data_IF_304753112644
#
_entry.id   IF_304753112644
#
_cell.length_a   1.000
_cell.length_b   1.000
_cell.length_c   1.000
_cell.angle_alpha   90.00
_cell.angle_beta   90.00
_cell.angle_gamma   90.00
#
_symmetry.space_group_name_H-M   'P 1'
#
loop_
_entity.id
_entity.type
_entity.pdbx_description
1 polymer ?
#
# COMPACT_ATOMS: atom_id res chain seq x y z
N UNK A 1 25.37 -19.38 15.50
CA UNK A 1 24.35 -19.11 15.14
C UNK A 1 23.61 -18.62 15.72
N UNK A 2 22.86 -17.88 15.62
CA UNK A 2 21.82 -16.51 16.41
C UNK A 2 21.39 -17.32 16.63
N UNK A 3 20.84 -17.74 18.10
CA UNK A 3 19.39 -18.06 18.77
C UNK A 3 18.21 -17.01 18.24
N UNK A 4 17.26 -17.50 17.28
CA UNK A 4 16.30 -16.76 17.32
C UNK A 4 15.55 -16.79 18.66
N UNK A 5 15.34 -15.56 18.47
CA UNK A 5 13.72 -14.89 19.87
C UNK A 5 13.15 -15.72 19.69
N UNK A 6 11.60 -15.53 20.48
CA UNK A 6 10.78 -16.52 20.60
C UNK A 6 9.96 -15.63 19.27
N UNK A 7 9.73 -13.86 18.94
CA UNK A 7 9.87 -13.33 18.22
C UNK A 7 9.53 -13.80 16.51
N UNK A 8 11.05 -13.73 16.48
CA UNK A 8 11.78 -14.16 15.34
C UNK A 8 11.33 -15.84 14.96
N UNK A 9 11.07 -16.65 15.55
CA UNK A 9 10.51 -17.62 15.22
C UNK A 9 9.18 -17.51 14.71
N UNK A 10 8.50 -17.24 15.32
CA UNK A 10 7.06 -16.80 15.19
C UNK A 10 6.99 -15.94 13.61
N UNK A 11 7.79 -14.78 13.70
CA UNK A 11 7.54 -14.20 12.04
C UNK A 11 8.19 -15.14 11.05
N UNK A 12 8.71 -15.88 11.20
CA UNK A 12 9.45 -17.06 10.45
C UNK A 12 8.14 -17.61 10.15
N UNK A 13 7.63 -18.40 11.27
CA UNK A 13 6.48 -19.43 10.99
C UNK A 13 5.23 -18.67 9.77
N UNK A 14 5.00 -17.57 10.51
CA UNK A 14 3.88 -16.82 9.57
C UNK A 14 4.20 -16.17 8.56
N UNK A 15 5.44 -16.20 7.83
CA UNK A 15 5.72 -15.65 7.00
C UNK A 15 6.07 -17.06 5.47
N UNK A 16 5.98 -18.00 6.41
CA UNK A 16 6.07 -19.09 5.30
C UNK A 16 4.57 -19.62 5.34
N UNK A 17 3.70 -19.16 6.44
CA UNK A 17 2.31 -19.83 5.50
C UNK A 17 1.84 -18.64 4.96
N UNK A 18 2.01 -17.28 5.23
CA UNK A 18 1.67 -16.18 4.55
C UNK A 18 1.90 -16.40 3.20
N UNK A 19 3.37 -17.30 2.83
CA UNK A 19 3.98 -17.42 1.41
C UNK A 19 2.97 -18.58 0.97
N UNK A 20 2.80 -19.72 1.41
CA UNK A 20 2.23 -20.74 0.64
C UNK A 20 0.71 -20.56 0.89
N UNK A 21 -0.24 -19.54 1.97
CA UNK A 21 -1.86 -19.30 1.46
C UNK A 21 -1.78 -18.33 0.29
N UNK A 22 -0.73 -17.41 -0.10
CA UNK A 22 -0.67 -16.71 -1.31
C UNK A 22 -0.47 -17.39 -2.31
N UNK A 23 0.66 -18.40 -2.63
CA UNK A 23 0.72 -19.53 -3.20
C UNK A 23 -0.63 -19.86 -4.14
N UNK A 24 -1.38 -20.64 -2.51
CA UNK A 24 -2.27 -21.54 -3.33
C UNK A 24 -3.82 -20.57 -3.37
N UNK A 25 -4.27 -19.24 -3.08
CA UNK A 25 -4.58 -18.05 -3.66
C UNK A 25 -4.64 -18.01 -5.31
N UNK A 26 -3.29 -17.68 -5.45
CA UNK A 26 -2.37 -17.16 -6.86
C UNK A 26 -2.94 -18.59 -7.85
N UNK A 27 -2.96 -19.69 -7.51
CA UNK A 27 -2.91 -21.06 -7.87
C UNK A 27 -4.84 -21.22 -8.33
N UNK A 28 -5.20 -20.72 -7.21
CA UNK A 28 -6.85 -20.36 -7.35
C UNK A 28 -7.31 -19.49 -8.36
N UNK A 29 -6.33 -18.47 -8.77
CA UNK A 29 -7.13 -17.56 -9.22
C UNK A 29 -6.74 -18.11 -10.91
N UNK A 30 -5.78 -18.52 -10.99
CA UNK A 30 -5.39 -18.98 -12.60
C UNK A 30 -6.19 -20.24 -12.87
N UNK A 31 -7.02 -20.81 -11.98
CA UNK A 31 -7.73 -22.58 -12.09
C UNK A 31 -9.07 -22.00 -12.02
N UNK A 32 -9.67 -21.47 -11.01
CA UNK A 32 -10.90 -21.43 -10.83
C UNK A 32 -11.95 -20.24 -10.63
N UNK A 33 -12.76 -19.32 -10.92
CA UNK A 33 -13.35 -18.47 -11.04
C UNK A 33 -14.17 -17.92 -10.07
N UNK A 34 -14.10 -19.34 -8.68
CA UNK A 34 -15.05 -18.42 -7.86
C UNK A 34 -14.20 -19.14 -6.31
N UNK A 35 -12.59 -19.63 -6.55
CA UNK A 35 -12.03 -19.68 -5.20
C UNK A 35 -11.68 -18.85 -4.78
N UNK A 36 -11.84 -17.51 -4.51
CA UNK A 36 -10.92 -16.70 -3.95
C UNK A 36 -10.78 -16.65 -2.32
N UNK A 37 -10.07 -16.94 -2.16
CA UNK A 37 -9.65 -16.91 -0.42
C UNK A 37 -9.15 -15.61 0.28
N UNK A 38 -9.45 -14.20 -0.54
CA UNK A 38 -8.65 -12.87 -0.35
C UNK A 38 -8.75 -13.04 1.38
N UNK A 39 -9.82 -13.09 1.40
CA UNK A 39 -10.29 -13.01 3.04
C UNK A 39 -9.07 -13.75 3.77
N UNK A 40 -8.65 -14.78 3.44
CA UNK A 40 -7.87 -15.22 4.34
C UNK A 40 -6.25 -14.87 4.15
N UNK A 41 -6.09 -14.60 3.08
CA UNK A 41 -4.87 -13.79 2.39
C UNK A 41 -4.72 -12.23 3.93
N UNK A 42 -6.01 -11.57 3.17
CA UNK A 42 -6.19 -10.56 4.27
C UNK A 42 -5.71 -10.93 5.88
N UNK A 43 -6.24 -11.51 6.42
CA UNK A 43 -6.28 -12.00 8.35
C UNK A 43 -4.40 -12.66 8.02
N UNK A 44 -4.25 -13.75 7.46
CA UNK A 44 -2.73 -13.56 7.70
C UNK A 44 -1.66 -13.20 7.30
N UNK A 45 -2.15 -11.87 6.16
CA UNK A 45 -1.23 -10.55 5.95
C UNK A 45 -1.37 -9.78 7.50
N UNK A 46 -2.07 -9.88 8.15
CA UNK A 46 -2.46 -8.81 9.15
C UNK A 46 -1.55 -9.53 10.62
N UNK A 47 -1.48 -10.53 10.84
CA UNK A 47 -0.84 -11.81 11.68
C UNK A 47 0.41 -11.05 11.61
N UNK A 48 1.28 -10.66 10.43
CA UNK A 48 2.38 -10.92 9.81
C UNK A 48 3.35 -11.90 8.98
N UNK A 49 2.44 -12.42 8.41
CA UNK A 49 2.17 -12.93 6.54
C UNK A 49 3.09 -12.12 6.45
N UNK A 50 2.83 -10.95 5.95
CA UNK A 50 3.22 -9.96 4.73
C UNK A 50 4.30 -9.61 3.72
N UNK A 51 5.96 -10.24 4.71
CA UNK A 51 6.72 -10.38 3.73
C UNK A 51 7.14 -11.56 3.12
N UNK A 52 6.29 -13.24 3.20
CA UNK A 52 6.41 -13.59 2.83
C UNK A 52 5.37 -13.67 1.54
N UNK A 53 4.71 -13.20 1.44
CA UNK A 53 3.54 -13.20 0.58
C UNK A 53 4.22 -11.93 -0.53
N UNK A 54 4.69 -10.99 0.30
CA UNK A 54 5.27 -10.07 -0.95
C UNK A 54 6.15 -10.37 -1.76
N UNK A 55 6.93 -11.86 -0.93
CA UNK A 55 7.99 -12.47 -2.15
C UNK A 55 7.08 -13.62 -3.16
N UNK A 56 6.17 -13.98 -2.60
CA UNK A 56 5.41 -15.00 -3.90
C UNK A 56 4.84 -13.57 -4.67
N UNK A 57 4.72 -12.51 -4.82
CA UNK A 57 3.97 -11.61 -5.50
C UNK A 57 5.33 -11.32 -6.67
N UNK A 58 6.46 -10.99 -6.11
CA UNK A 58 7.84 -10.63 -7.39
C UNK A 58 8.40 -11.65 -7.72
N UNK A 59 7.94 -12.97 -7.50
CA UNK A 59 8.68 -14.40 -8.04
C UNK A 59 7.66 -14.86 -9.07
N UNK A 60 6.35 -15.28 -8.88
CA UNK A 60 5.55 -15.48 -9.41
C UNK A 60 4.36 -14.95 -10.00
N UNK A 61 4.44 -13.74 -9.40
CA UNK A 61 2.84 -12.77 -9.97
C UNK A 61 3.39 -11.15 -10.29
N UNK A 62 3.96 -11.04 -11.09
CA UNK A 62 4.77 -9.95 -11.62
C UNK A 62 4.06 -9.52 -12.80
N UNK A 63 3.11 -9.85 -13.10
CA UNK A 63 1.90 -9.23 -14.29
C UNK A 63 0.44 -8.94 -13.17
N UNK A 64 0.20 -7.26 -12.84
CA UNK A 64 -0.95 -7.08 -12.06
C UNK A 64 -1.82 -7.23 -13.00
N UNK A 65 -3.26 -7.68 -12.48
CA UNK A 65 -4.66 -8.15 -13.14
C UNK A 65 -5.75 -7.12 -12.10
N UNK A 66 -6.52 -7.35 -12.84
CA UNK A 66 -7.74 -6.41 -12.02
C UNK A 66 -8.54 -7.13 -10.81
N UNK A 67 -8.04 -8.45 -10.61
CA UNK A 67 -8.85 -9.33 -9.76
C UNK A 67 -7.72 -9.48 -8.68
N UNK A 68 -6.64 -9.47 -8.46
CA UNK A 68 -5.60 -9.27 -7.50
C UNK A 68 -4.90 -8.14 -7.05
N UNK A 69 -5.45 -6.98 -7.77
CA UNK A 69 -4.91 -5.64 -7.32
C UNK A 69 -5.41 -5.86 -5.97
N UNK A 70 -6.02 -6.08 -5.20
CA UNK A 70 -7.09 -5.79 -4.41
C UNK A 70 -5.92 -6.30 -2.72
N UNK A 71 -5.58 -7.51 -3.14
CA UNK A 71 -5.02 -8.21 -2.25
C UNK A 71 -3.37 -7.48 -2.28
N UNK A 72 -3.14 -7.30 -3.40
CA UNK A 72 -1.76 -6.76 -3.87
C UNK A 72 -1.47 -5.31 -3.01
N UNK A 73 -2.35 -4.71 -3.72
CA UNK A 73 -2.34 -3.33 -2.38
C UNK A 73 -2.31 -3.34 -1.23
N UNK A 74 -3.09 -4.24 -0.64
CA UNK A 74 -3.25 -4.66 0.79
C UNK A 74 -1.97 -5.10 1.25
N UNK A 75 -1.26 -6.32 0.80
CA UNK A 75 -0.13 -6.65 1.25
C UNK A 75 1.07 -5.23 0.89
N UNK A 76 1.40 -4.79 0.09
CA UNK A 76 2.00 -3.64 0.31
C UNK A 76 1.95 -2.83 1.45
N UNK A 77 1.04 -2.42 1.85
CA UNK A 77 0.63 -1.64 2.48
C UNK A 77 0.89 -1.91 4.05
N UNK A 78 -0.02 -2.95 4.21
CA UNK A 78 0.21 -3.40 5.55
C UNK A 78 2.46 -3.98 5.60
N UNK A 79 2.95 -4.33 5.09
CA UNK A 79 4.10 -4.65 4.95
C UNK A 79 4.70 -3.38 5.14
N UNK A 80 4.70 -2.04 4.71
CA UNK A 80 5.03 -0.76 5.20
C UNK A 80 4.91 -0.60 6.61
N UNK A 81 3.62 -1.02 7.02
CA UNK A 81 3.42 -0.70 8.08
C UNK A 81 4.25 -2.14 9.52
N UNK A 82 4.08 -2.96 8.72
CA UNK A 82 4.66 -4.04 9.91
C UNK A 82 5.95 -3.62 10.03
N UNK A 83 6.81 -3.24 8.70
CA UNK A 83 8.42 -2.58 8.80
C UNK A 83 8.51 -1.77 9.61
N UNK A 84 7.76 -0.31 9.49
CA UNK A 84 7.85 0.68 10.40
C UNK A 84 7.39 0.10 11.98
N UNK A 85 6.32 -0.70 12.59
CA UNK A 85 6.43 -1.34 13.48
C UNK A 85 7.85 -1.89 14.31
N UNK A 86 8.37 -3.06 12.94
CA UNK A 86 9.90 -3.43 13.82
C UNK A 86 10.62 -2.44 13.69
N UNK A 87 11.17 -1.36 12.51
CA UNK A 87 11.95 -0.47 13.13
C UNK A 87 11.29 0.17 14.37
N UNK A 88 10.51 0.55 15.09
CA UNK A 88 10.39 0.99 16.10
C UNK A 88 10.68 0.07 17.45
N UNK A 89 9.82 -1.05 17.26
CA UNK A 89 10.34 -2.43 17.78
C UNK A 89 12.00 -2.56 18.29
N UNK A 90 12.91 -2.54 17.48
CA UNK A 90 14.07 -2.34 17.56
C UNK A 90 14.90 -1.10 18.14
N UNK A 91 14.32 -0.09 18.44
CA UNK A 91 14.58 0.87 19.26
C UNK A 91 14.80 2.13 18.13
N UNK A 92 14.73 1.81 17.15
CA UNK A 92 14.86 3.33 16.60
C UNK A 92 13.64 4.43 16.85
N UNK A 93 13.47 4.95 18.21
CA UNK A 93 12.74 5.83 18.48
C UNK A 93 13.02 7.14 19.09
N UNK A 94 12.85 7.90 18.57
CA UNK A 94 12.94 9.34 19.49
C UNK A 94 12.59 9.22 20.85
N UNK A 95 12.76 9.35 21.74
CA UNK A 95 12.90 9.89 23.22
C UNK A 95 11.43 10.26 23.35
N UNK A 96 11.03 11.19 22.65
CA UNK A 96 9.74 11.80 22.80
C UNK A 96 9.27 12.49 21.39
N UNK A 97 7.98 11.56 21.75
CA UNK A 97 6.64 11.99 20.31
C UNK A 97 6.18 12.98 20.32
N UNK A 98 6.63 13.75 19.18
CA UNK A 98 6.35 15.29 19.18
C UNK A 98 5.53 15.70 17.71
N UNK A 99 4.33 16.30 18.07
CA UNK A 99 3.00 16.57 16.83
C UNK A 99 3.54 17.41 16.34
N UNK A 100 4.26 18.21 16.34
CA UNK A 100 5.26 19.52 15.37
C UNK A 100 4.43 19.21 14.20
N UNK A 101 3.62 18.92 13.44
CA UNK A 101 3.25 18.55 11.87
C UNK A 101 3.58 20.03 11.02
N UNK A 102 3.38 21.06 11.70
CA UNK A 102 3.27 22.03 11.05
C UNK A 102 4.39 23.05 11.01
N UNK A 103 5.59 22.37 11.72
CA UNK A 103 7.03 22.39 11.98
C UNK A 103 8.25 21.71 11.11
N UNK A 104 7.90 20.67 11.32
CA UNK A 104 8.33 19.98 10.21
C UNK A 104 8.11 20.21 8.82
N UNK A 105 6.78 20.35 8.36
CA UNK A 105 6.54 20.92 6.44
C UNK A 105 7.53 22.04 6.19
N UNK A 106 7.54 22.69 7.63
CA UNK A 106 7.55 24.10 7.10
C UNK A 106 9.36 24.36 7.43
N UNK A 107 9.99 23.73 7.72
CA UNK A 107 11.31 23.28 7.74
C UNK A 107 11.71 22.12 6.41
N UNK A 108 11.12 21.20 6.17
CA UNK A 108 10.99 20.70 5.10
C UNK A 108 9.87 21.08 3.75
N UNK A 109 10.73 22.34 3.18
CA UNK A 109 9.84 23.13 2.33
C UNK A 109 10.12 22.23 0.88
N UNK A 110 10.97 21.63 0.67
CA UNK A 110 11.07 20.52 -0.80
C UNK A 110 9.85 19.49 -1.08
N UNK A 111 9.97 18.80 0.72
CA UNK A 111 8.60 17.75 0.73
C UNK A 111 7.46 18.76 0.31
N UNK A 112 6.90 19.47 1.05
CA UNK A 112 6.03 20.02 0.69
C UNK A 112 5.73 20.51 -0.73
N UNK A 113 6.77 21.35 -1.39
CA UNK A 113 6.24 21.19 -2.62
C UNK A 113 6.21 20.10 -3.78
N UNK A 114 6.74 19.32 -3.34
CA UNK A 114 6.55 17.95 -3.68
C UNK A 114 5.35 16.91 -3.45
N UNK A 115 4.92 16.97 -2.56
CA UNK A 115 3.91 16.63 -2.51
C UNK A 115 2.45 17.06 -2.83
N UNK A 116 2.98 18.36 -2.75
CA UNK A 116 1.71 19.50 -3.95
C UNK A 116 2.02 18.63 -5.39
N UNK A 117 2.78 19.24 -5.77
CA UNK A 117 3.05 18.59 -7.30
C UNK A 117 2.04 17.19 -7.42
N UNK A 118 2.70 16.47 -7.22
CA UNK A 118 2.64 14.91 -7.13
C UNK A 118 0.89 14.79 -6.78
N UNK A 119 0.27 15.62 -6.20
CA UNK A 119 -1.53 15.82 -5.94
C UNK A 119 -2.02 16.27 -6.82
N UNK A 120 -1.10 17.70 -7.39
CA UNK A 120 -2.00 18.16 -8.76
C UNK A 120 -1.72 17.30 -9.74
N UNK A 121 -0.71 16.37 -9.98
CA UNK A 121 -0.19 15.48 -11.09
C UNK A 121 -1.05 13.97 -11.03
N UNK A 122 -1.52 13.77 -9.93
CA UNK A 122 -2.37 13.05 -9.79
C UNK A 122 -3.72 12.75 -10.20
N UNK A 123 -4.39 14.09 -9.59
CA UNK A 123 -5.43 14.59 -9.73
C UNK A 123 -6.16 14.60 -11.59
N UNK A 124 -4.87 15.34 -11.72
CA UNK A 124 -4.54 15.68 -13.11
C UNK A 124 -4.78 13.93 -14.07
N UNK A 125 -4.33 13.21 -13.54
CA UNK A 125 -4.13 11.80 -14.63
C UNK A 125 -6.01 11.17 -14.31
N UNK A 126 -5.96 11.11 -13.05
CA UNK A 126 -7.42 10.41 -12.64
C UNK A 126 -8.72 11.11 -13.88
N UNK A 127 -8.41 12.05 -13.71
CA UNK A 127 -9.62 13.21 -14.79
C UNK A 127 -9.15 12.94 -16.34
N UNK A 128 -8.31 12.92 -16.55
CA UNK A 128 -7.99 12.38 -18.00
C UNK A 128 -8.22 10.99 -17.74
N UNK A 129 -8.03 10.10 -17.06
CA UNK A 129 -8.91 8.73 -17.28
C UNK A 129 -10.18 8.66 -17.19
N UNK A 130 -10.76 9.64 -16.56
CA UNK A 130 -12.82 9.72 -16.51
C UNK A 130 -12.59 10.43 -18.35
N UNK A 131 -12.11 11.54 -18.59
CA UNK A 131 -12.47 12.36 -19.79
C UNK A 131 -12.04 11.03 -21.00
N UNK A 132 -11.00 10.11 -20.97
CA UNK A 132 -10.93 9.00 -21.99
C UNK A 132 -12.32 7.98 -21.70
N UNK A 133 -12.28 7.21 -20.48
CA UNK A 133 -13.68 6.60 -20.33
C UNK A 133 -15.03 7.36 -21.12
N UNK A 134 -15.15 7.92 -21.38
CA UNK A 134 -16.40 9.31 -21.72
C UNK A 134 -16.18 8.91 -23.01
N UNK A 135 -14.60 9.46 -23.62
CA UNK A 135 -14.37 9.57 -24.93
C UNK A 135 -14.36 8.41 -26.04
N UNK A 136 -14.22 7.15 -25.02
CA UNK A 136 -14.25 5.98 -25.95
C UNK A 136 -12.38 5.28 -25.90
N UNK A 137 -11.70 6.56 -25.48
CA UNK A 137 -10.26 6.46 -25.78
C UNK A 137 -9.61 5.61 -24.92
N UNK A 138 -8.38 5.06 -24.84
CA UNK A 138 -7.48 4.08 -24.32
C UNK A 138 -7.43 4.72 -22.65
N UNK A 139 -7.79 3.66 -21.58
CA UNK A 139 -7.75 4.21 -20.27
C UNK A 139 -5.85 4.11 -19.95
N UNK A 140 -6.40 4.12 -18.57
CA UNK A 140 -4.98 4.59 -17.30
C UNK A 140 -5.07 3.72 -17.13
N UNK A 141 -3.93 2.55 -17.46
CA UNK A 141 -3.41 1.60 -16.92
C UNK A 141 -4.01 1.56 -14.74
N UNK A 142 -4.38 0.71 -14.22
CA UNK A 142 -4.84 0.82 -12.94
C UNK A 142 -3.31 1.16 -12.36
N UNK A 143 -2.29 0.39 -12.63
CA UNK A 143 -1.09 -0.06 -11.51
C UNK A 143 -0.55 1.17 -11.77
N UNK A 144 -0.78 2.20 -12.87
CA UNK A 144 -0.44 3.53 -13.16
C UNK A 144 -0.80 4.81 -11.88
N UNK A 145 -2.22 4.38 -11.57
CA UNK A 145 -2.80 5.32 -10.89
C UNK A 145 -2.93 5.32 -9.46
N UNK A 146 -2.28 3.61 -9.23
CA UNK A 146 -2.16 3.35 -7.46
C UNK A 146 -0.54 3.57 -7.20
N UNK A 147 0.03 3.46 -8.42
CA UNK A 147 1.33 3.82 -8.09
C UNK A 147 1.55 5.17 -7.72
N UNK A 148 1.24 6.04 -8.69
CA UNK A 148 0.70 7.79 -8.63
C UNK A 148 0.36 7.89 -7.21
N UNK A 149 -0.79 7.35 -6.77
CA UNK A 149 -1.40 7.79 -5.40
C UNK A 149 -0.51 7.32 -4.25
N UNK A 150 0.45 6.02 -4.55
CA UNK A 150 1.86 5.84 -3.50
C UNK A 150 2.54 6.31 -3.18
N UNK A 151 3.06 7.24 -4.44
CA UNK A 151 4.06 7.95 -4.57
C UNK A 151 3.90 9.33 -3.96
N UNK A 152 2.65 9.99 -3.69
CA UNK A 152 2.39 10.83 -2.63
C UNK A 152 0.92 11.65 -3.10
N UNK A 153 0.55 10.72 -4.16
CA UNK A 153 -0.91 11.31 -4.95
C UNK A 153 -1.63 11.36 -4.37
N UNK A 154 -1.84 10.20 -3.39
CA UNK A 154 -3.04 9.64 -2.72
C UNK A 154 -4.64 10.94 -2.70
N UNK A 155 -4.16 11.66 -1.73
CA UNK A 155 -4.86 13.10 -1.98
C UNK A 155 -5.64 13.28 -2.57
N UNK A 156 -4.79 13.97 -3.92
CA UNK A 156 -5.09 14.32 -5.10
C UNK A 156 -6.01 13.23 -5.84
N UNK A 157 -5.60 11.78 -5.95
CA UNK A 157 -6.59 10.95 -5.98
C UNK A 157 -7.98 10.69 -5.91
N UNK A 158 -7.79 10.92 -4.87
CA UNK A 158 -9.16 10.66 -3.70
C UNK A 158 -9.91 11.84 -4.19
N UNK A 159 -9.64 12.79 -3.77
CA UNK A 159 -10.47 14.37 -4.38
C UNK A 159 -10.81 14.11 -5.78
N UNK A 160 -10.23 13.71 -6.97
CA UNK A 160 -10.78 13.32 -7.83
C UNK A 160 -11.70 12.14 -8.35
N UNK A 161 -11.34 11.09 -7.60
CA UNK A 161 -12.49 10.36 -7.76
C UNK A 161 -13.85 10.25 -7.26
N UNK A 162 -13.62 11.13 -5.75
CA UNK A 162 -15.18 12.15 -5.68
C UNK A 162 -15.95 12.53 -6.21
N UNK A 163 -14.80 14.29 -6.80
CA UNK A 163 -15.55 15.18 -7.24
C UNK A 163 -15.70 14.63 -8.71
N UNK A 164 -15.54 13.61 -9.43
CA UNK A 164 -15.17 12.65 -10.58
C UNK A 164 -16.75 11.57 -10.10
N UNK A 165 -17.20 11.16 -9.12
CA UNK A 165 -17.74 9.87 -9.00
C UNK A 165 -17.36 9.12 -9.99
N UNK A 166 -15.64 8.61 -10.63
CA UNK A 166 -15.01 8.00 -10.83
C UNK A 166 -14.39 6.71 -10.17
N UNK A 167 -14.84 5.76 -10.41
CA UNK A 167 -13.81 3.97 -9.58
C UNK A 167 -14.61 4.07 -8.10
N UNK A 168 -15.95 4.99 -7.89
CA UNK A 168 -15.89 4.90 -6.39
C UNK A 168 -16.83 3.58 -5.99
N UNK A 169 -17.16 2.49 -7.13
CA UNK A 169 -17.16 1.19 -6.62
C UNK A 169 -16.60 0.30 -6.73
N UNK A 170 -15.41 0.29 -6.88
CA UNK A 170 -14.51 -0.51 -7.06
C UNK A 170 -13.24 -0.86 -5.91
N UNK A 171 -13.64 -1.69 -5.01
CA UNK A 171 -12.91 -2.33 -4.07
C UNK A 171 -11.18 -1.26 -4.22
N UNK A 172 -10.68 -2.15 -4.38
CA UNK A 172 -9.07 -1.40 -5.13
C UNK A 172 -8.81 -0.06 -4.82
N UNK A 173 -9.85 1.07 -5.49
CA UNK A 173 -10.14 2.20 -5.05
C UNK A 173 -10.84 3.10 -4.22
N UNK A 174 -11.63 2.08 -3.23
CA UNK A 174 -13.00 2.55 -2.45
C UNK A 174 -12.00 2.05 -1.23
N UNK A 175 -11.20 1.27 -0.82
CA UNK A 175 -10.33 0.26 0.14
C UNK A 175 -8.70 0.63 -0.12
N UNK A 176 -8.59 0.50 -1.36
CA UNK A 176 -7.38 0.81 -1.37
C UNK A 176 -6.38 2.37 -0.81
N UNK A 177 -7.41 3.51 -1.66
CA UNK A 177 -7.05 4.56 -1.60
C UNK A 177 -7.04 5.19 0.16
N UNK A 178 -7.83 4.90 0.96
CA UNK A 178 -7.65 5.36 2.02
C UNK A 178 -6.59 4.48 2.50
N UNK A 179 -6.59 3.26 2.28
CA UNK A 179 -5.12 2.31 3.12
C UNK A 179 -3.90 2.56 2.76
N UNK A 180 -3.76 3.20 1.41
CA UNK A 180 -2.45 4.17 0.97
C UNK A 180 -2.13 5.15 1.88
N UNK A 181 -3.44 6.32 1.64
CA UNK A 181 -3.31 7.09 2.72
C UNK A 181 -3.06 7.04 4.36
N UNK A 182 -3.67 6.21 5.00
CA UNK A 182 -3.31 5.69 6.04
C UNK A 182 -1.59 5.23 6.20
N UNK A 183 -1.79 4.53 5.24
CA UNK A 183 0.44 4.16 5.38
C UNK A 183 1.27 5.71 4.72
N UNK A 184 0.72 6.56 4.50
CA UNK A 184 1.49 7.38 4.42
C UNK A 184 1.51 8.53 5.24
N UNK A 185 0.38 8.40 5.96
CA UNK A 185 0.57 8.68 7.36
C UNK A 185 1.56 8.17 8.67
N UNK A 186 1.14 6.92 8.84
CA UNK A 186 2.32 5.89 9.47
C UNK A 186 3.97 6.33 8.88
N UNK A 187 3.84 6.41 7.74
CA UNK A 187 5.15 6.82 7.33
C UNK A 187 6.02 7.97 7.20
N UNK A 188 4.69 8.97 7.43
CA UNK A 188 5.41 9.98 7.57
C UNK A 188 5.43 10.67 9.12
N UNK A 189 4.60 10.04 9.93
CA UNK A 189 4.64 10.08 11.42
C UNK A 189 5.86 9.63 11.98
N UNK A 190 6.45 8.16 11.39
CA UNK A 190 7.84 7.32 11.62
C UNK A 190 9.02 8.52 11.30
N UNK A 191 8.98 8.97 10.23
CA UNK A 191 10.04 9.68 9.76
C UNK A 191 10.03 11.56 10.20
N UNK A 192 9.23 11.50 11.04
CA UNK A 192 8.82 13.12 11.72
C UNK A 192 9.68 12.35 13.15
N UNK A 193 9.03 11.09 13.52
CA UNK A 193 9.96 11.15 15.37
C UNK A 193 10.89 10.53 14.98
N UNK A 194 11.49 10.04 14.10
CA UNK A 194 13.32 9.37 13.78
C UNK A 194 14.57 10.72 13.59
N UNK A 195 14.56 10.94 14.91
CA UNK A 195 15.57 12.23 14.22
C UNK A 195 16.87 11.91 14.06
N UNK A 196 16.53 12.07 12.56
CA UNK A 196 17.94 11.42 11.92
C UNK A 196 18.99 13.63 11.74
#
# INVERSE_FOLDING_TARGET
>A
MAELGKLEYYLLAINVIGALVYLINMLLYRHTARGQIDVVVTIVSLLGGSAGMLLMILLFDRKAEKENMMSRVFIICIFVIQVIVLLIFKGHHAEHFTFAFWKFFAEHRILLIYLGVINLVTFIVFAIDKANARANRSRIRIVTLLGLSFAGGSVGGLISMYLFRHKTQKDYFTVGMPLIIVTQIVVLFYAMNTGW
#
